data_IF_488563322475
#
_entry.id   IF_488563322475
#
_cell.length_a   1.000
_cell.length_b   1.000
_cell.length_c   1.000
_cell.angle_alpha   90.00
_cell.angle_beta   90.00
_cell.angle_gamma   90.00
#
_symmetry.space_group_name_H-M   'P 1'
#
loop_
_entity.id
_entity.type
_entity.pdbx_description
1 polymer ?
#
# COMPACT_ATOMS: atom_id res chain seq x y z
N UNK A 1 53.96 53.85 12.38
CA UNK A 1 54.00 52.28 12.73
C UNK A 1 53.45 51.72 13.80
N UNK A 2 52.32 51.71 14.41
CA UNK A 2 52.31 50.82 15.84
C UNK A 2 50.59 50.86 15.60
N UNK A 3 50.47 49.97 14.32
CA UNK A 3 48.54 49.66 14.28
C UNK A 3 48.24 48.22 13.51
N UNK A 4 49.09 47.70 13.32
CA UNK A 4 49.04 46.02 12.87
C UNK A 4 49.14 44.72 14.16
N UNK A 5 49.32 45.11 15.29
CA UNK A 5 49.15 44.11 16.11
C UNK A 5 47.51 43.57 16.31
N UNK A 6 46.70 45.00 16.77
CA UNK A 6 45.44 44.93 17.04
C UNK A 6 44.06 44.33 16.04
N UNK A 7 44.49 44.75 14.50
CA UNK A 7 43.60 44.21 13.51
C UNK A 7 44.12 42.46 13.52
N UNK A 8 45.13 41.72 13.22
CA UNK A 8 45.65 40.74 13.76
C UNK A 8 45.36 40.00 14.73
N UNK A 9 45.24 40.33 16.01
CA UNK A 9 44.18 39.65 17.12
C UNK A 9 42.70 39.44 17.15
N UNK A 10 42.32 40.45 16.51
CA UNK A 10 40.90 40.23 16.17
C UNK A 10 40.78 39.17 15.27
N UNK A 11 41.24 39.26 13.96
CA UNK A 11 41.20 38.46 13.10
C UNK A 11 41.45 37.15 13.80
N UNK A 12 42.45 36.84 13.87
CA UNK A 12 42.64 35.28 14.91
C UNK A 12 41.38 34.78 16.33
N UNK A 13 40.92 36.16 16.66
CA UNK A 13 39.66 35.54 17.58
C UNK A 13 38.70 34.80 16.81
N UNK A 14 38.18 35.72 15.64
CA UNK A 14 36.97 35.72 14.99
C UNK A 14 37.00 34.41 14.42
N UNK A 15 38.57 34.07 13.67
CA UNK A 15 38.41 32.60 12.76
C UNK A 15 38.39 31.38 13.84
N UNK A 16 38.73 31.30 15.18
CA UNK A 16 38.41 30.41 16.13
C UNK A 16 37.46 30.63 16.81
N UNK A 17 36.44 31.56 16.79
CA UNK A 17 35.32 31.76 17.60
C UNK A 17 34.44 30.85 16.73
N UNK A 18 33.87 31.54 15.52
CA UNK A 18 33.42 31.20 14.42
C UNK A 18 32.82 29.67 14.24
N UNK A 19 34.31 29.16 13.61
CA UNK A 19 33.92 27.64 13.72
C UNK A 19 33.76 27.03 14.82
N UNK A 20 34.19 27.22 15.93
CA UNK A 20 33.49 26.61 17.51
C UNK A 20 32.09 27.11 17.32
N UNK A 21 31.67 27.98 17.42
CA UNK A 21 29.73 28.31 17.71
C UNK A 21 29.56 26.91 16.55
N UNK A 22 29.52 27.18 14.87
CA UNK A 22 29.33 26.41 13.80
C UNK A 22 29.18 24.71 14.56
N UNK A 23 30.28 24.50 15.04
CA UNK A 23 30.76 23.03 15.36
C UNK A 23 29.59 22.99 16.32
N UNK A 24 29.48 23.56 17.75
CA UNK A 24 28.68 23.38 18.92
C UNK A 24 26.86 23.46 18.04
N UNK A 25 26.77 24.48 17.03
CA UNK A 25 24.68 24.45 16.64
C UNK A 25 24.69 23.43 15.51
N UNK A 26 25.92 22.64 15.15
CA UNK A 26 25.72 21.39 14.34
C UNK A 26 25.58 20.17 15.26
N UNK A 27 26.26 20.20 16.61
CA UNK A 27 26.07 19.22 17.36
C UNK A 27 25.03 19.31 18.18
N UNK A 28 24.25 20.55 18.52
CA UNK A 28 22.72 20.72 19.00
C UNK A 28 21.74 20.46 18.15
N UNK A 29 22.17 21.10 16.93
CA UNK A 29 20.90 20.43 16.19
C UNK A 29 20.81 18.83 15.97
N UNK A 30 22.45 18.21 15.54
CA UNK A 30 22.35 16.43 15.34
C UNK A 30 21.62 15.94 16.94
N UNK A 31 22.13 16.32 17.83
CA UNK A 31 21.05 15.99 19.13
C UNK A 31 19.83 16.48 19.40
N UNK A 32 19.35 17.31 18.63
CA UNK A 32 17.83 17.66 18.50
C UNK A 32 16.99 16.30 17.41
N UNK A 33 17.83 16.07 16.83
CA UNK A 33 16.90 15.04 15.83
C UNK A 33 17.23 13.31 16.68
N UNK A 34 18.51 13.34 17.79
CA UNK A 34 17.66 11.91 18.40
C UNK A 34 16.78 12.00 19.04
N UNK A 35 15.61 11.49 18.18
CA UNK A 35 14.36 10.67 19.11
C UNK A 35 15.25 10.17 20.34
N UNK A 36 14.61 10.24 21.60
CA UNK A 36 15.03 9.28 22.44
C UNK A 36 14.65 7.71 21.73
N UNK A 37 15.68 6.70 21.59
CA UNK A 37 14.99 5.68 21.11
C UNK A 37 14.78 5.24 22.73
N UNK A 38 13.55 5.29 23.22
CA UNK A 38 13.07 4.61 24.21
C UNK A 38 12.93 2.76 23.68
N UNK A 39 13.40 1.91 24.50
CA UNK A 39 12.85 0.75 24.45
C UNK A 39 11.81 0.52 24.32
N UNK A 40 11.43 0.00 23.43
CA UNK A 40 9.98 -0.48 23.00
C UNK A 40 10.00 -1.91 23.69
N UNK A 41 8.95 -2.02 25.18
CA UNK A 41 8.65 -2.68 25.81
C UNK A 41 9.29 -4.70 25.16
N UNK A 42 10.08 -5.20 25.56
CA UNK A 42 10.82 -6.30 24.33
C UNK A 42 9.68 -7.07 25.52
N UNK A 43 8.50 -7.37 25.19
CA UNK A 43 7.69 -8.88 25.47
C UNK A 43 7.92 -9.38 24.04
N UNK A 44 8.57 -9.91 23.45
CA UNK A 44 9.07 -11.56 22.78
C UNK A 44 7.91 -12.06 23.65
N UNK A 45 6.27 -12.29 23.35
CA UNK A 45 5.37 -13.39 23.41
C UNK A 45 5.78 -14.47 22.28
N UNK A 46 6.75 -15.33 22.90
CA UNK A 46 6.67 -16.61 22.49
C UNK A 46 5.36 -17.15 22.35
N UNK A 47 4.30 -16.85 21.26
CA UNK A 47 3.54 -17.35 20.63
C UNK A 47 3.86 -18.50 20.20
N UNK A 48 3.84 -19.80 20.97
CA UNK A 48 4.08 -20.87 20.75
C UNK A 48 2.41 -21.31 20.57
N UNK A 49 2.50 -22.11 19.16
CA UNK A 49 1.39 -21.97 18.09
C UNK A 49 0.03 -22.12 18.48
N UNK A 50 -0.88 -21.39 18.34
CA UNK A 50 -2.19 -21.44 19.09
C UNK A 50 -2.65 -21.74 17.74
N UNK A 51 -2.87 -23.10 17.01
CA UNK A 51 -3.88 -23.05 15.30
C UNK A 51 -4.92 -22.65 15.67
N UNK A 52 -5.56 -21.94 15.47
CA UNK A 52 -7.05 -21.93 15.50
C UNK A 52 -8.12 -22.12 14.57
N UNK A 53 -8.49 -23.23 14.22
CA UNK A 53 -9.29 -23.54 13.91
C UNK A 53 -10.72 -22.77 13.11
N UNK A 54 -10.40 -21.98 12.58
CA UNK A 54 -11.61 -20.78 11.45
C UNK A 54 -12.35 -21.80 10.17
N UNK A 55 -13.46 -22.18 9.99
CA UNK A 55 -13.87 -22.68 8.83
C UNK A 55 -14.29 -21.65 8.28
N UNK A 56 -13.76 -21.58 6.66
CA UNK A 56 -14.21 -20.53 5.80
C UNK A 56 -14.51 -21.11 4.46
N UNK A 57 -15.33 -20.57 3.44
CA UNK A 57 -16.05 -21.01 2.50
C UNK A 57 -15.66 -20.97 1.19
N UNK A 58 -14.81 -21.30 0.67
CA UNK A 58 -14.35 -21.15 -0.76
C UNK A 58 -15.47 -21.33 -1.93
N UNK A 59 -15.50 -20.63 -2.77
CA UNK A 59 -16.11 -20.06 -3.64
C UNK A 59 -15.37 -20.52 -4.92
N UNK A 60 -15.40 -21.73 -5.75
CA UNK A 60 -14.94 -21.92 -7.01
C UNK A 60 -15.18 -21.17 -8.47
N UNK A 61 -14.41 -21.24 -9.04
CA UNK A 61 -14.89 -20.71 -10.41
C UNK A 61 -16.18 -21.26 -11.31
N UNK A 62 -16.17 -22.43 -11.07
CA UNK A 62 -17.64 -23.09 -11.90
C UNK A 62 -18.83 -22.99 -10.66
N UNK A 63 -18.70 -22.40 -9.38
CA UNK A 63 -20.05 -21.90 -8.32
C UNK A 63 -19.90 -23.00 -7.33
N UNK A 64 -19.28 -23.59 -7.38
CA UNK A 64 -18.97 -24.85 -5.93
C UNK A 64 -18.95 -23.91 -5.07
N UNK A 65 -18.89 -24.42 -3.87
CA UNK A 65 -18.25 -24.14 -2.37
C UNK A 65 -17.80 -25.01 -1.61
N UNK A 66 -16.75 -25.22 -1.39
CA UNK A 66 -15.93 -25.88 -0.49
C UNK A 66 -16.17 -25.36 1.27
N UNK A 67 -15.81 -26.33 1.83
CA UNK A 67 -14.87 -26.04 3.29
C UNK A 67 -13.76 -26.56 3.30
N UNK A 68 -12.94 -25.53 3.59
CA UNK A 68 -11.59 -25.90 4.75
C UNK A 68 -11.06 -24.75 5.31
N UNK A 69 -9.89 -24.97 6.08
CA UNK A 69 -9.41 -23.99 7.08
C UNK A 69 -8.75 -22.68 6.74
N UNK A 70 -9.24 -22.01 7.26
CA UNK A 70 -8.69 -20.59 7.06
C UNK A 70 -7.34 -20.02 6.55
N UNK A 71 -6.34 -20.71 7.48
CA UNK A 71 -5.32 -20.54 8.04
C UNK A 71 -4.48 -21.69 6.00
N UNK A 72 -5.40 -22.38 6.08
CA UNK A 72 -4.78 -23.17 4.41
C UNK A 72 -5.59 -22.38 3.33
N UNK A 73 -6.43 -21.56 3.96
CA UNK A 73 -6.94 -20.58 2.96
C UNK A 73 -5.86 -19.42 2.48
N UNK A 74 -5.15 -19.11 3.26
CA UNK A 74 -4.96 -17.87 3.40
C UNK A 74 -3.24 -18.05 2.94
N UNK A 75 -2.97 -19.31 3.32
CA UNK A 75 -1.70 -19.73 2.63
C UNK A 75 -1.77 -19.62 0.76
N UNK A 76 -2.39 -19.91 0.06
CA UNK A 76 -2.89 -19.95 -1.19
C UNK A 76 -3.29 -18.27 -1.14
N UNK A 77 -4.11 -17.33 -0.82
CA UNK A 77 -4.02 -16.05 -1.07
C UNK A 77 -2.51 -15.39 -0.98
N UNK A 78 -1.79 -15.40 0.67
CA UNK A 78 -0.40 -14.57 -0.04
C UNK A 78 0.52 -15.35 -0.51
N UNK A 79 0.37 -16.38 -1.42
CA UNK A 79 0.89 -16.90 -2.02
C UNK A 79 0.98 -15.96 -3.93
N UNK A 80 -0.73 -15.93 -3.44
CA UNK A 80 -1.41 -15.35 -4.96
C UNK A 80 -1.01 -13.55 -5.25
N UNK A 81 -1.13 -13.09 -3.81
CA UNK A 81 -1.07 -11.80 -3.30
C UNK A 81 0.26 -11.06 -3.45
N UNK A 82 1.14 -12.26 -3.07
CA UNK A 82 3.19 -11.58 -2.73
C UNK A 82 3.68 -12.25 -3.06
N UNK A 83 5.01 -11.75 -3.38
CA UNK A 83 5.82 -12.53 -3.71
C UNK A 83 6.48 -12.98 -2.39
N UNK A 84 7.17 -14.59 -2.62
CA UNK A 84 7.00 -15.06 -1.39
C UNK A 84 8.65 -14.84 -0.91
N UNK A 85 9.29 -13.77 -1.59
CA UNK A 85 10.77 -13.21 -1.40
C UNK A 85 10.37 -12.28 -0.40
N UNK A 86 9.18 -11.60 -0.06
CA UNK A 86 9.06 -10.71 0.56
C UNK A 86 9.68 -10.81 1.81
N UNK A 87 9.72 -9.73 2.81
CA UNK A 87 10.08 -10.42 4.46
C UNK A 87 9.07 -10.88 5.19
N UNK A 88 9.28 -11.55 5.81
CA UNK A 88 8.62 -12.71 7.20
C UNK A 88 7.36 -11.51 7.68
N UNK A 89 7.80 -10.33 7.70
CA UNK A 89 6.96 -9.33 8.80
C UNK A 89 5.86 -8.76 8.03
N UNK A 90 6.20 -8.60 6.77
CA UNK A 90 5.19 -8.55 5.59
C UNK A 90 4.19 -9.31 5.29
N UNK A 91 4.64 -10.70 5.35
CA UNK A 91 3.91 -11.87 4.87
C UNK A 91 2.78 -12.23 5.90
N UNK A 92 3.61 -12.02 7.25
CA UNK A 92 2.57 -11.95 8.20
C UNK A 92 1.40 -11.15 8.38
N UNK A 93 1.52 -9.77 7.83
CA UNK A 93 0.56 -8.63 8.17
C UNK A 93 -0.14 -8.54 6.81
N UNK A 94 -0.13 -9.14 5.88
CA UNK A 94 -0.90 -10.00 4.73
C UNK A 94 -1.72 -11.04 5.57
N UNK A 95 -1.07 -11.86 6.18
CA UNK A 95 -2.07 -13.20 6.66
C UNK A 95 -3.11 -12.68 7.44
N UNK A 96 -2.94 -11.52 8.09
CA UNK A 96 -3.97 -10.74 9.16
C UNK A 96 -4.67 -9.95 8.23
N UNK A 97 -3.90 -9.74 7.78
CA UNK A 97 -5.16 -8.12 6.83
C UNK A 97 -6.02 -9.22 6.08
N UNK A 98 -5.34 -10.49 5.36
CA UNK A 98 -6.48 -11.15 4.17
C UNK A 98 -7.24 -12.37 5.03
N UNK A 99 -6.90 -12.57 6.45
CA UNK A 99 -7.69 -13.09 7.75
C UNK A 99 -8.83 -12.28 7.94
N UNK A 100 -9.07 -10.79 8.11
CA UNK A 100 -9.51 -9.99 8.63
C UNK A 100 -10.74 -10.05 7.43
N UNK A 101 -10.43 -10.00 6.62
CA UNK A 101 -11.05 -9.40 5.29
C UNK A 101 -11.76 -10.80 5.08
N UNK A 102 -11.23 -12.01 5.26
CA UNK A 102 -12.35 -13.93 5.00
C UNK A 102 -13.41 -13.36 6.12
N UNK A 103 -12.72 -13.22 7.24
CA UNK A 103 -13.66 -13.30 8.78
C UNK A 103 -14.88 -12.74 8.47
N UNK A 104 -14.61 -11.20 8.36
CA UNK A 104 -15.94 -10.13 7.93
C UNK A 104 -16.36 -10.66 7.20
N UNK A 105 -16.33 -11.10 5.33
CA UNK A 105 -17.14 -11.95 4.58
C UNK A 105 -18.00 -13.17 5.23
N UNK A 106 -17.70 -13.89 5.86
CA UNK A 106 -18.27 -14.98 6.78
C UNK A 106 -19.50 -14.55 7.69
N UNK A 107 -18.68 -13.04 8.38
CA UNK A 107 -19.93 -13.03 9.55
C UNK A 107 -20.83 -11.93 8.60
N UNK A 108 -20.89 -11.20 7.32
CA UNK A 108 -21.39 -10.66 7.08
C UNK A 108 -22.44 -10.84 5.61
N UNK A 109 -22.48 -12.16 5.71
CA UNK A 109 -22.41 -12.55 4.13
C UNK A 109 -21.53 -12.11 3.18
N UNK A 110 -20.96 -11.36 3.60
CA UNK A 110 -20.05 -10.71 1.87
C UNK A 110 -20.53 -10.56 1.02
N UNK A 111 -19.41 -10.43 -0.86
CA UNK A 111 -20.07 -10.23 -1.76
C UNK A 111 -21.12 -11.36 -2.27
N UNK A 112 -21.20 -12.40 -1.98
CA UNK A 112 -22.39 -13.61 -2.41
C UNK A 112 -23.29 -13.86 -1.46
N UNK A 113 -23.52 -13.21 -0.42
CA UNK A 113 -24.77 -13.12 0.45
C UNK A 113 -24.44 -14.36 1.02
N UNK A 114 -23.84 -15.67 1.18
CA UNK A 114 -23.46 -16.67 1.96
C UNK A 114 -22.59 -16.94 2.89
N UNK A 115 -21.44 -15.70 3.05
CA UNK A 115 -20.19 -15.59 3.87
C UNK A 115 -18.97 -16.03 2.88
N UNK A 116 -19.06 -16.80 2.23
CA UNK A 116 -17.64 -17.77 1.29
C UNK A 116 -17.18 -16.33 0.44
N UNK A 117 -16.11 -16.60 0.59
CA UNK A 117 -15.08 -15.97 -0.56
C UNK A 117 -14.72 -16.67 -1.53
N UNK A 118 -14.37 -15.66 -2.77
CA UNK A 118 -13.89 -16.42 -4.04
C UNK A 118 -12.50 -16.08 -4.48
N UNK A 119 -12.07 -16.55 -5.94
CA UNK A 119 -10.28 -17.16 -6.36
C UNK A 119 -10.43 -15.69 -7.16
N UNK A 120 -11.37 -14.88 -7.38
CA UNK A 120 -10.76 -13.63 -7.80
C UNK A 120 -10.70 -12.38 -7.45
N UNK A 121 -9.24 -12.27 -7.59
CA UNK A 121 -8.75 -10.89 -6.95
C UNK A 121 -9.68 -9.52 -7.65
N UNK A 122 -10.56 -9.53 -8.35
CA UNK A 122 -11.82 -8.30 -8.10
C UNK A 122 -12.25 -8.31 -8.03
N UNK A 123 -12.85 -9.72 -7.16
CA UNK A 123 -14.11 -9.56 -6.30
C UNK A 123 -13.48 -9.93 -4.67
N UNK A 124 -13.04 -10.78 -4.83
CA UNK A 124 -12.60 -11.49 -3.13
C UNK A 124 -11.06 -10.78 -3.09
N UNK A 125 -10.40 -12.01 -2.98
CA UNK A 125 -9.13 -11.65 -2.93
C UNK A 125 -8.44 -13.06 -3.61
N UNK A 126 -7.35 -12.73 -4.43
CA UNK A 126 -6.59 -13.93 -5.47
C UNK A 126 -6.24 -14.92 -4.68
N UNK A 127 -6.21 -16.16 -5.17
CA UNK A 127 -5.65 -17.05 -4.39
C UNK A 127 -5.14 -18.07 -5.58
N UNK A 128 -4.29 -19.31 -5.12
CA UNK A 128 -3.48 -20.08 -5.79
C UNK A 128 -3.39 -21.12 -5.08
N UNK A 129 -4.20 -22.38 -5.61
CA UNK A 129 -3.33 -24.01 -4.81
C UNK A 129 -2.20 -23.59 -4.93
N UNK A 130 -1.57 -24.75 -3.73
CA UNK A 130 0.05 -24.18 -3.48
C UNK A 130 0.99 -25.34 -4.29
N UNK A 131 0.04 -26.40 -4.88
CA UNK A 131 0.54 -27.30 -6.18
C UNK A 131 0.73 -26.29 -7.22
N UNK A 132 -0.52 -25.45 -7.58
CA UNK A 132 -0.50 -24.50 -8.47
C UNK A 132 0.94 -23.82 -8.66
N UNK A 133 0.69 -23.01 -7.37
CA UNK A 133 2.19 -21.99 -7.05
C UNK A 133 3.23 -22.81 -7.67
N UNK A 134 3.39 -24.17 -7.53
CA UNK A 134 4.89 -24.77 -7.34
C UNK A 134 5.23 -25.14 -9.15
N UNK A 135 3.77 -25.65 -10.08
CA UNK A 135 3.77 -25.86 -11.14
C UNK A 135 4.39 -24.62 -11.74
N UNK A 136 3.91 -23.28 -11.61
CA UNK A 136 4.07 -21.99 -12.00
C UNK A 136 5.59 -21.78 -11.54
N UNK A 137 6.45 -22.38 -10.92
CA UNK A 137 7.67 -21.75 -10.80
C UNK A 137 8.02 -21.42 -9.65
N UNK A 138 7.07 -21.54 -8.41
CA UNK A 138 7.51 -21.34 -7.17
C UNK A 138 8.09 -22.06 -6.35
N UNK A 139 8.60 -22.00 -5.37
CA UNK A 139 9.36 -22.88 -4.60
C UNK A 139 8.98 -23.61 -3.44
N UNK A 140 9.29 -24.63 -2.83
CA UNK A 140 8.72 -25.21 -1.67
C UNK A 140 9.32 -24.35 -0.57
N UNK A 141 10.55 -23.85 -0.57
CA UNK A 141 11.30 -22.90 0.70
C UNK A 141 10.16 -21.80 0.61
N UNK A 142 9.79 -21.19 -0.65
CA UNK A 142 8.85 -19.95 -0.69
C UNK A 142 7.51 -20.04 0.15
N UNK A 143 6.90 -21.53 -0.50
CA UNK A 143 5.53 -21.98 0.24
C UNK A 143 6.05 -22.00 1.77
N UNK A 144 6.74 -22.95 2.40
CA UNK A 144 7.05 -22.72 3.18
C UNK A 144 7.35 -21.69 4.20
N UNK A 145 7.93 -20.75 3.97
CA UNK A 145 7.71 -19.31 4.27
C UNK A 145 6.47 -18.49 4.53
N UNK A 146 5.54 -19.06 3.15
CA UNK A 146 4.34 -18.47 3.53
C UNK A 146 3.66 -18.69 4.68
N UNK A 147 3.49 -20.49 5.03
CA UNK A 147 2.94 -20.91 5.66
C UNK A 147 3.43 -20.95 7.08
N UNK A 148 4.80 -20.62 7.38
CA UNK A 148 5.32 -19.79 8.69
C UNK A 148 4.83 -18.39 8.72
N UNK A 149 4.47 -17.79 8.03
CA UNK A 149 3.87 -16.47 8.51
C UNK A 149 2.59 -16.76 9.12
N UNK A 150 1.70 -17.47 7.95
CA UNK A 150 0.19 -17.44 8.12
C UNK A 150 0.10 -17.90 9.83
N UNK A 151 0.73 -19.45 10.36
CA UNK A 151 0.38 -19.73 11.44
C UNK A 151 1.34 -18.93 12.66
N UNK A 152 1.95 -18.18 12.24
CA UNK A 152 2.48 -17.26 13.34
C UNK A 152 1.74 -16.00 13.73
N UNK A 153 0.82 -16.04 12.85
CA UNK A 153 -0.55 -14.83 13.18
C UNK A 153 -1.89 -16.04 13.09
N UNK A 154 -1.53 -16.94 13.44
CA UNK A 154 -3.34 -17.77 13.54
C UNK A 154 -4.50 -17.00 14.36
N UNK A 155 -5.10 -16.80 14.27
CA UNK A 155 -6.36 -16.06 14.91
C UNK A 155 -6.50 -14.79 15.02
N UNK A 156 -5.13 -14.00 14.36
CA UNK A 156 -5.44 -12.56 14.64
C UNK A 156 -5.66 -12.27 13.38
N UNK A 157 -6.64 -11.08 14.08
CA UNK A 157 -7.44 -10.22 13.03
C UNK A 157 -7.71 -8.89 13.08
N UNK A 158 -7.99 -7.49 12.48
CA UNK A 158 -7.96 -6.35 13.00
C UNK A 158 -8.95 -6.13 12.74
N UNK A 159 -9.29 -5.32 14.36
CA UNK A 159 -10.92 -4.77 14.82
C UNK A 159 -10.56 -3.17 14.76
N UNK A 160 -11.75 -2.41 14.70
CA UNK A 160 -11.74 -0.83 15.46
C UNK A 160 -13.31 -1.25 16.24
N UNK A 161 -13.33 -0.59 16.96
CA UNK A 161 -13.98 -0.62 18.11
C UNK A 161 -14.40 -2.10 18.33
N UNK A 162 -14.06 -2.99 18.60
CA UNK A 162 -14.36 -4.62 18.70
C UNK A 162 -15.42 -5.02 17.31
N UNK A 163 -15.49 -3.95 16.15
CA UNK A 163 -16.01 -4.29 14.99
C UNK A 163 -14.58 -5.00 14.35
N UNK A 164 -14.69 -5.86 13.24
CA UNK A 164 -13.39 -6.40 11.77
C UNK A 164 -13.85 -5.17 10.78
N UNK A 165 -12.61 -4.54 10.64
CA UNK A 165 -12.28 -3.56 9.89
C UNK A 165 -12.24 -4.12 8.20
N UNK A 166 -12.45 -3.24 7.48
CA UNK A 166 -12.26 -3.45 6.17
C UNK A 166 -10.68 -3.20 5.70
N UNK A 167 -10.07 -4.73 5.89
CA UNK A 167 -8.58 -4.80 5.47
C UNK A 167 -8.28 -4.79 4.22
N UNK A 168 -8.55 -3.66 3.22
CA UNK A 168 -8.25 -3.75 2.24
C UNK A 168 -6.57 -3.52 2.23
N UNK A 169 -5.89 -4.29 0.79
CA UNK A 169 -4.84 -3.74 0.57
C UNK A 169 -4.99 -3.65 -0.67
N UNK A 170 -3.07 -3.83 -1.30
CA UNK A 170 -2.90 -3.72 -2.68
C UNK A 170 -1.71 -3.08 -2.98
N UNK A 171 -0.88 -3.48 -4.57
CA UNK A 171 0.44 -3.74 -4.74
C UNK A 171 1.70 -2.68 -4.49
N UNK A 172 1.08 -1.28 -4.80
CA UNK A 172 2.22 -0.27 -4.36
C UNK A 172 1.13 1.43 -4.45
N UNK A 173 1.78 1.87 -3.48
CA UNK A 173 0.96 3.46 -3.36
C UNK A 173 1.38 4.33 -4.70
N UNK A 174 2.67 4.37 -5.21
CA UNK A 174 3.32 5.07 -5.53
C UNK A 174 3.86 6.56 -4.53
N UNK A 175 4.25 5.81 -3.20
CA UNK A 175 4.67 6.80 -2.05
C UNK A 175 3.62 7.07 -1.41
N UNK A 176 2.46 7.19 -1.24
CA UNK A 176 1.47 7.27 -0.23
C UNK A 176 -0.11 6.76 -0.75
N UNK A 177 -0.86 6.14 0.62
CA UNK A 177 -2.00 5.76 0.29
C UNK A 177 -3.14 6.90 0.20
N UNK A 178 -4.24 6.66 -0.20
CA UNK A 178 -5.80 7.37 -0.53
C UNK A 178 -6.22 7.23 0.93
N UNK A 179 -7.15 8.19 0.72
CA UNK A 179 -8.57 7.55 1.67
C UNK A 179 -9.81 7.21 1.08
N UNK A 180 -10.47 6.04 1.77
CA UNK A 180 -11.45 5.82 1.45
C UNK A 180 -12.14 6.24 1.05
N UNK A 181 -12.83 7.42 1.19
CA UNK A 181 -13.80 8.51 1.19
C UNK A 181 -13.54 8.81 -0.31
N UNK A 182 -12.59 9.43 -0.83
CA UNK A 182 -12.11 9.61 -2.05
C UNK A 182 -12.07 8.43 -3.06
N UNK A 183 -11.86 7.03 -3.06
CA UNK A 183 -11.89 6.28 -3.84
C UNK A 183 -13.47 5.65 -3.59
N UNK A 184 -14.43 5.67 -2.28
CA UNK A 184 -15.49 4.62 -2.56
C UNK A 184 -16.32 5.71 -1.92
N UNK A 185 -16.14 6.95 -1.40
CA UNK A 185 -17.35 7.30 -0.93
C UNK A 185 -18.01 7.50 0.28
N UNK A 186 -16.79 6.49 1.33
CA UNK A 186 -17.26 5.77 2.48
C UNK A 186 -16.09 6.26 3.15
N UNK A 187 -16.33 7.09 4.45
CA UNK A 187 -15.39 7.91 5.62
C UNK A 187 -15.44 6.31 6.19
N UNK A 188 -14.24 5.64 6.37
CA UNK A 188 -13.51 4.94 7.24
C UNK A 188 -12.76 5.07 8.18
N UNK A 189 -12.60 5.40 9.33
CA UNK A 189 -11.71 5.89 10.66
C UNK A 189 -10.17 5.46 10.40
N UNK A 190 -10.17 4.18 10.26
CA UNK A 190 -8.85 3.55 9.97
C UNK A 190 -8.29 3.54 8.75
N UNK A 191 -9.20 3.66 7.46
CA UNK A 191 -8.85 3.80 6.00
C UNK A 191 -8.24 5.55 5.96
N UNK A 192 -7.27 6.23 6.37
CA UNK A 192 -6.86 7.48 5.65
C UNK A 192 -5.40 7.45 5.20
N UNK A 193 -5.11 8.05 4.73
CA UNK A 193 -3.86 8.54 3.30
C UNK A 193 -2.70 8.27 4.51
N UNK A 194 -1.49 7.42 4.49
CA UNK A 194 -0.74 7.53 4.87
C UNK A 194 0.67 7.36 4.02
N UNK A 195 1.48 8.01 4.09
CA UNK A 195 2.92 7.97 4.00
C UNK A 195 3.39 6.52 3.44
N UNK A 196 3.81 5.79 2.33
CA UNK A 196 4.40 4.45 1.81
C UNK A 196 5.45 4.71 0.81
N UNK A 197 6.48 4.86 1.61
CA UNK A 197 8.15 4.81 1.39
C UNK A 197 8.96 3.75 1.28
N UNK A 198 9.93 4.02 0.15
CA UNK A 198 10.14 2.65 -0.06
C UNK A 198 9.95 1.53 -1.29
N UNK A 199 8.94 2.17 -1.91
CA UNK A 199 8.07 1.74 -2.96
C UNK A 199 9.05 1.39 -4.20
N UNK A 200 9.80 2.20 -4.48
CA UNK A 200 10.77 2.32 -5.47
C UNK A 200 11.52 1.11 -6.42
N UNK A 201 11.74 0.10 -5.68
CA UNK A 201 12.42 -1.11 -5.91
C UNK A 201 10.72 -1.86 -6.95
N UNK A 202 9.52 -1.49 -6.72
CA UNK A 202 8.53 -2.32 -7.36
C UNK A 202 8.40 -2.10 -9.04
N UNK A 203 9.28 -3.07 -9.17
CA UNK A 203 8.99 -3.58 -10.78
C UNK A 203 7.81 -2.71 -11.24
N UNK A 204 6.41 -2.02 -11.07
CA UNK A 204 5.35 -1.80 -11.99
C UNK A 204 5.13 -0.76 -10.77
N UNK A 205 5.79 -0.05 -9.97
CA UNK A 205 5.59 1.23 -9.45
C UNK A 205 5.45 2.23 -10.13
N UNK A 206 5.56 2.49 -11.40
CA UNK A 206 5.77 3.62 -12.77
C UNK A 206 5.45 2.66 -13.67
N UNK A 207 4.19 3.06 -14.68
CA UNK A 207 3.53 2.75 -16.10
C UNK A 207 3.63 3.99 -16.68
N UNK A 208 3.62 3.45 -18.22
CA UNK A 208 3.37 4.75 -19.48
C UNK A 208 2.53 4.02 -20.15
N UNK A 209 1.04 4.53 -20.59
CA UNK A 209 0.57 4.31 -21.40
C UNK A 209 0.00 5.49 -22.94
N UNK A 210 -0.04 4.89 -23.58
CA UNK A 210 0.52 5.99 -24.64
C UNK A 210 -1.39 6.00 -25.93
N UNK A 211 -1.77 6.80 -26.06
CA UNK A 211 -3.10 7.08 -27.09
C UNK A 211 -2.79 7.76 -28.09
N UNK A 212 -3.04 7.22 -29.78
CA UNK A 212 -3.41 8.16 -30.41
C UNK A 212 -4.98 8.58 -30.09
N UNK A 213 -5.44 10.32 -30.45
CA UNK A 213 -6.46 10.76 -29.99
C UNK A 213 -7.82 10.19 -30.88
N UNK A 214 -7.80 8.98 -31.50
CA UNK A 214 -8.77 8.10 -31.44
C UNK A 214 -8.82 7.16 -30.82
N UNK A 215 -7.92 6.66 -30.46
CA UNK A 215 -7.86 5.25 -29.58
C UNK A 215 -8.35 6.45 -28.34
N UNK A 216 -8.14 7.54 -27.88
CA UNK A 216 -8.62 8.10 -26.44
C UNK A 216 -10.02 8.33 -26.57
N UNK A 217 -10.46 9.15 -27.14
CA UNK A 217 -11.82 9.62 -28.02
C UNK A 217 -12.80 7.80 -27.44
N UNK A 218 -11.94 6.74 -28.34
CA UNK A 218 -13.11 5.82 -28.06
C UNK A 218 -13.18 4.88 -26.73
N UNK A 219 -11.77 5.57 -26.00
CA UNK A 219 -11.72 4.31 -24.66
C UNK A 219 -13.09 5.35 -23.91
N UNK A 220 -13.31 6.80 -23.67
CA UNK A 220 -13.72 7.24 -22.92
C UNK A 220 -15.00 7.40 -23.64
N UNK A 221 -15.66 6.85 -24.90
CA UNK A 221 -16.87 7.57 -25.30
C UNK A 221 -17.42 8.71 -25.73
N UNK A 222 -16.58 9.86 -25.56
CA UNK A 222 -16.38 11.01 -25.92
C UNK A 222 -16.62 11.70 -26.96
N UNK A 223 -17.17 12.46 -27.69
CA UNK A 223 -16.42 12.94 -28.96
C UNK A 223 -15.37 14.09 -28.40
N UNK A 224 -14.64 14.60 -28.85
CA UNK A 224 -13.38 15.72 -28.63
C UNK A 224 -13.07 16.48 -30.29
N UNK A 225 -13.47 17.66 -30.19
CA UNK A 225 -12.51 18.13 -31.44
C UNK A 225 -11.41 19.10 -30.90
N UNK A 226 -10.48 19.58 -32.29
CA UNK A 226 -9.15 20.07 -32.16
C UNK A 226 -8.06 19.30 -32.09
N UNK A 227 -7.23 20.09 -31.39
CA UNK A 227 -6.19 19.13 -30.55
C UNK A 227 -6.10 19.01 -29.56
N UNK A 228 -5.73 17.16 -28.90
CA UNK A 228 -5.42 16.85 -27.93
C UNK A 228 -4.69 17.67 -27.05
N UNK A 229 -3.45 18.93 -27.48
CA UNK A 229 -3.34 19.58 -26.46
C UNK A 229 -4.40 20.71 -25.21
N UNK A 230 -5.58 20.96 -26.10
CA UNK A 230 -6.53 21.55 -25.18
C UNK A 230 -7.42 20.72 -25.02
N UNK A 231 -7.65 19.39 -24.27
CA UNK A 231 -8.51 18.29 -24.39
C UNK A 231 -8.48 18.51 -22.92
N UNK A 232 -7.42 18.69 -21.88
CA UNK A 232 -7.45 18.69 -20.47
C UNK A 232 -6.97 19.74 -19.92
N UNK A 233 -7.90 19.96 -18.50
CA UNK A 233 -8.07 21.06 -18.25
C UNK A 233 -7.23 20.53 -16.74
N UNK A 234 -6.66 21.42 -15.86
CA UNK A 234 -5.97 21.36 -14.44
C UNK A 234 -6.51 20.10 -13.89
N UNK A 235 -6.11 19.30 -13.14
CA UNK A 235 -6.03 18.15 -12.37
C UNK A 235 -6.47 18.53 -11.01
N UNK A 236 -7.86 18.40 -10.26
CA UNK A 236 -7.93 18.33 -8.65
C UNK A 236 -7.45 17.26 -7.98
N UNK A 237 -6.20 17.13 -7.19
CA UNK A 237 -5.56 16.14 -6.37
C UNK A 237 -6.04 15.30 -5.24
N UNK A 238 -6.13 14.73 -4.90
CA UNK A 238 -6.84 14.18 -3.06
C UNK A 238 -5.23 13.98 -2.65
N UNK A 239 -5.79 13.94 -1.27
CA UNK A 239 -4.26 13.95 0.24
C UNK A 239 -3.83 13.15 -0.56
N UNK A 240 -3.64 11.89 -0.86
CA UNK A 240 -2.86 10.88 -1.97
C UNK A 240 -2.29 10.96 -2.61
N UNK A 241 -2.97 11.93 -3.70
CA UNK A 241 -1.95 12.54 -4.50
C UNK A 241 -2.73 11.75 -6.14
N UNK A 242 -3.70 10.98 -5.71
CA UNK A 242 -4.47 10.79 -6.73
C UNK A 242 -5.35 12.04 -7.64
N UNK A 243 -5.48 11.17 -8.72
CA UNK A 243 -6.63 12.71 -9.22
C UNK A 243 -7.69 12.52 -8.97
N UNK A 244 -8.58 13.51 -8.44
CA UNK A 244 -9.88 13.29 -7.68
C UNK A 244 -10.96 13.78 -8.61
N UNK A 245 -10.72 14.70 -9.66
CA UNK A 245 -11.49 14.67 -10.74
C UNK A 245 -10.73 15.88 -12.04
N UNK A 246 -10.65 15.80 -13.09
CA UNK A 246 -9.88 16.14 -14.31
C UNK A 246 -11.26 16.55 -15.19
N UNK A 247 -11.03 17.67 -15.75
CA UNK A 247 -12.17 17.72 -17.05
C UNK A 247 -11.58 17.79 -18.27
N UNK A 248 -11.86 16.97 -18.99
CA UNK A 248 -11.59 16.09 -20.56
C UNK A 248 -12.64 16.22 -21.48
N UNK A 249 -12.53 16.98 -22.39
CA UNK A 249 -12.80 17.45 -23.78
C UNK A 249 -13.86 18.64 -23.45
N UNK A 250 -14.25 18.94 -22.26
CA UNK A 250 -15.17 20.00 -21.80
C UNK A 250 -16.20 19.41 -20.98
N UNK A 251 -15.79 18.00 -20.52
CA UNK A 251 -16.17 17.03 -19.72
C UNK A 251 -15.35 16.29 -18.12
N UNK A 252 -16.18 16.76 -17.37
CA UNK A 252 -15.72 16.64 -15.80
C UNK A 252 -15.59 14.72 -15.54
N UNK A 253 -14.30 14.18 -15.04
CA UNK A 253 -14.31 12.86 -14.98
C UNK A 253 -13.83 12.88 -13.56
N UNK A 254 -14.16 11.91 -12.63
CA UNK A 254 -13.13 11.03 -11.56
C UNK A 254 -12.03 10.78 -11.81
N UNK A 255 -10.56 10.60 -10.95
CA UNK A 255 -9.43 9.56 -11.66
C UNK A 255 -9.92 8.27 -11.38
N UNK A 256 -11.29 7.93 -11.10
CA UNK A 256 -11.39 6.69 -10.87
C UNK A 256 -12.40 6.32 -12.26
N UNK A 257 -12.85 7.10 -12.58
CA UNK A 257 -13.61 6.86 -14.06
C UNK A 257 -12.55 7.30 -15.07
N UNK A 258 -11.85 7.54 -15.08
CA UNK A 258 -10.79 7.95 -16.12
C UNK A 258 -9.45 6.56 -16.10
N UNK A 259 -9.26 6.28 -14.83
CA UNK A 259 -8.57 5.12 -14.18
C UNK A 259 -8.95 3.47 -15.11
N UNK A 260 -10.64 3.54 -14.67
CA UNK A 260 -11.42 2.40 -15.45
C UNK A 260 -11.52 2.47 -16.79
N UNK A 261 -11.61 3.44 -17.73
CA UNK A 261 -12.07 3.85 -18.95
C UNK A 261 -10.37 4.11 -20.06
N UNK A 262 -9.54 4.02 -19.20
CA UNK A 262 -8.47 4.21 -19.83
C UNK A 262 -7.11 3.35 -19.40
N UNK A 263 -7.67 1.85 -18.49
CA UNK A 263 -7.21 0.63 -18.41
C UNK A 263 -5.64 0.77 -17.39
N UNK A 264 -5.90 2.25 -16.53
CA UNK A 264 -4.65 2.66 -15.68
C UNK A 264 -4.43 1.88 -14.85
N UNK A 265 -2.99 1.87 -14.05
CA UNK A 265 -2.77 0.70 -12.95
C UNK A 265 -3.56 1.45 -11.59
N UNK A 266 -3.37 2.81 -11.32
CA UNK A 266 -3.53 4.14 -10.24
C UNK A 266 -4.45 5.60 -10.82
N UNK A 267 -5.22 5.91 -9.63
CA UNK A 267 -5.53 6.86 -9.99
C UNK A 267 -4.43 8.12 -9.85
N UNK A 268 -3.29 7.53 -9.64
CA UNK A 268 -2.06 8.62 -9.60
C UNK A 268 -1.07 8.67 -10.85
N UNK A 269 -1.89 9.78 -11.27
CA UNK A 269 -1.03 9.85 -12.93
C UNK A 269 -1.21 11.34 -13.39
N UNK A 270 -0.32 11.63 -13.99
CA UNK A 270 0.18 12.50 -15.03
C UNK A 270 -0.70 12.24 -16.19
N UNK A 271 -0.76 13.48 -17.33
CA UNK A 271 -1.30 13.84 -18.77
C UNK A 271 -0.51 14.51 -19.42
N UNK A 272 0.19 14.37 -20.43
CA UNK A 272 0.61 15.20 -21.56
C UNK A 272 0.04 14.81 -23.09
N UNK A 273 0.10 15.79 -23.75
CA UNK A 273 -0.13 15.48 -24.90
C UNK A 273 0.13 16.21 -26.28
N UNK A 274 0.37 16.02 -27.39
CA UNK A 274 0.77 16.64 -28.59
C UNK A 274 -0.45 16.43 -29.43
N UNK A 275 -0.43 17.09 -31.03
CA UNK A 275 -1.19 16.84 -31.81
C UNK A 275 -1.72 15.53 -32.13
N UNK A 276 -0.50 14.02 -31.91
CA UNK A 276 -0.61 13.33 -32.71
C UNK A 276 -0.76 12.15 -31.41
N UNK A 277 -0.48 12.31 -30.03
CA UNK A 277 -0.37 11.57 -28.94
C UNK A 277 -0.63 12.51 -27.98
N UNK A 278 -1.34 11.04 -26.57
CA UNK A 278 -1.76 11.28 -25.51
C UNK A 278 -0.73 10.45 -24.97
N UNK A 279 0.15 10.70 -23.86
CA UNK A 279 0.62 10.21 -22.75
C UNK A 279 0.14 10.12 -21.39
N UNK A 280 -0.27 8.86 -20.65
CA UNK A 280 -0.23 8.97 -19.05
C UNK A 280 0.78 8.25 -18.77
N UNK A 281 1.19 8.72 -17.53
CA UNK A 281 2.51 8.23 -16.88
C UNK A 281 1.52 8.00 -15.54
N UNK A 282 1.34 6.79 -14.94
CA UNK A 282 1.24 6.58 -13.62
C UNK A 282 1.97 5.94 -12.25
N UNK A 283 1.67 6.38 -11.64
CA UNK A 283 2.22 5.72 -10.10
C UNK A 283 1.68 5.23 -9.23
N UNK A 284 2.03 4.14 -8.64
CA UNK A 284 1.93 3.24 -8.21
C UNK A 284 0.49 2.05 -8.77
N UNK A 285 0.30 0.87 -8.39
CA UNK A 285 -0.98 -0.28 -8.42
C UNK A 285 -1.83 -0.80 -7.72
N UNK A 286 -3.27 -0.43 -8.04
CA UNK A 286 -4.15 -0.60 -7.21
C UNK A 286 -4.86 0.08 -6.82
N UNK A 287 -6.18 0.26 -6.14
CA UNK A 287 -7.07 1.19 -5.39
C UNK A 287 -6.53 2.10 -4.37
N UNK A 288 -5.06 1.79 -3.97
CA UNK A 288 -4.36 2.66 -3.05
C UNK A 288 -5.09 2.83 -1.76
N UNK A 289 -6.14 2.15 -1.27
CA UNK A 289 -6.73 2.54 -0.10
C UNK A 289 -6.53 0.99 1.00
N UNK A 290 -5.71 1.41 2.35
CA UNK A 290 -5.13 0.40 3.43
C UNK A 290 -3.63 0.20 2.74
N UNK A 291 -3.63 -1.44 3.16
CA UNK A 291 -1.78 -1.64 3.25
C UNK A 291 -1.14 -1.85 1.52
N UNK A 292 -0.50 -1.44 1.05
CA UNK A 292 0.63 -1.25 0.41
C UNK A 292 1.26 -2.69 0.38
N UNK A 293 1.21 -3.34 -0.51
CA UNK A 293 2.10 -4.84 -0.63
C UNK A 293 3.36 -4.17 -0.17
N UNK A 294 4.11 -3.74 -1.26
CA UNK A 294 5.43 -3.14 -1.34
C UNK A 294 5.70 -1.87 -0.58
N UNK A 295 5.33 -1.28 0.06
CA UNK A 295 5.38 -0.75 1.68
C UNK A 295 5.76 -1.27 2.57
N UNK A 296 4.75 -2.34 2.82
CA UNK A 296 4.57 -3.21 3.92
C UNK A 296 6.13 -4.05 4.07
N UNK A 297 6.56 -4.57 2.99
CA UNK A 297 7.98 -5.25 2.51
C UNK A 297 8.76 -3.82 2.93
N UNK A 298 9.05 -2.64 2.41
CA UNK A 298 10.00 -1.77 2.44
C UNK A 298 10.10 -1.72 4.15
N UNK A 299 8.63 -1.74 5.04
CA UNK A 299 8.99 -1.24 6.29
C UNK A 299 9.53 -3.01 6.89
N UNK A 300 9.17 -3.74 6.63
CA UNK A 300 9.95 -5.09 7.24
C UNK A 300 11.23 -5.15 6.59
N UNK A 301 11.47 -4.62 5.99
CA UNK A 301 13.35 -4.64 5.23
C UNK A 301 13.94 -4.24 6.05
N UNK A 302 12.96 -2.43 6.90
CA UNK A 302 13.52 -1.35 7.45
C UNK A 302 13.79 -1.76 9.12
N UNK A 303 13.00 -2.86 9.50
CA UNK A 303 13.13 -3.25 10.92
C UNK A 303 11.52 -3.11 11.70
N UNK A 304 10.82 -3.11 10.87
CA UNK A 304 9.43 -3.06 11.30
C UNK A 304 9.05 -4.31 11.54
N UNK A 305 7.98 -4.62 12.56
CA UNK A 305 7.06 -5.92 13.24
C UNK A 305 6.05 -5.79 12.29
N UNK A 306 5.24 -7.03 12.20
CA UNK A 306 4.15 -6.86 11.53
C UNK A 306 2.86 -6.33 11.99
N UNK A 307 2.98 -6.02 13.73
CA UNK A 307 1.78 -4.72 14.49
C UNK A 307 2.35 -3.61 13.76
N UNK A 308 3.42 -3.09 13.56
CA UNK A 308 4.02 -2.25 13.85
C UNK A 308 3.56 -1.63 12.14
N UNK A 309 3.65 -2.63 10.92
CA UNK A 309 3.27 -2.38 9.69
C UNK A 309 1.48 -2.02 9.35
N UNK A 310 0.87 -3.03 10.74
CA UNK A 310 -0.63 -2.73 10.17
C UNK A 310 -1.21 -1.68 10.80
N UNK A 311 -0.66 -1.29 12.05
CA UNK A 311 -1.11 -0.16 12.39
C UNK A 311 -0.34 1.54 12.44
N UNK A 312 0.41 1.12 10.83
CA UNK A 312 0.75 2.16 10.27
C UNK A 312 -0.01 2.59 8.90
N UNK A 313 -0.76 1.25 8.15
CA UNK A 313 -1.77 1.61 7.77
C UNK A 313 -3.27 1.56 7.85
N UNK A 314 -3.37 0.62 8.85
CA UNK A 314 -5.00 0.58 9.91
C UNK A 314 -4.95 1.41 10.52
N UNK A 315 -5.05 2.96 10.52
CA UNK A 315 -5.26 4.15 11.81
C UNK A 315 -5.90 3.32 13.24
N UNK A 316 -5.35 3.41 13.98
CA UNK A 316 -6.29 2.96 15.44
C UNK A 316 -6.96 1.73 15.41
N UNK A 317 -6.83 1.04 14.54
CA UNK A 317 -7.13 -0.66 14.44
C UNK A 317 -6.45 -0.78 15.20
N UNK A 318 -6.92 -2.44 16.01
CA UNK A 318 -6.15 -3.19 17.11
C UNK A 318 -6.06 -4.61 16.43
N UNK A 319 -5.29 -5.30 16.53
CA UNK A 319 -4.62 -6.55 16.90
C UNK A 319 -5.56 -7.49 17.78
N UNK A 320 -6.55 -7.86 17.25
CA UNK A 320 -7.31 -9.24 17.92
C UNK A 320 -7.28 -10.18 17.93
N UNK A 321 -7.40 -11.20 18.99
CA UNK A 321 -6.82 -12.50 18.81
C UNK A 321 -8.65 -13.21 18.72
N UNK A 322 -8.73 -14.35 18.07
CA UNK A 322 -10.53 -14.90 17.92
C UNK A 322 -10.34 -16.51 18.74
N UNK A 323 -8.97 -16.33 19.00
CA UNK A 323 -9.32 -17.97 19.71
C UNK A 323 -9.90 -17.72 20.78
#
# INVERSE_FOLDING_TARGET
MKQTGKEILTALLMGLVVPGCLLRLTSMYLQARAVPNEPAPTAAVETVGRTVALPLRLRQPEGTVEEMDMDEYLVGVVLAEMPASFEPEALKAQAVAARTYARKAWQTGGKHGDGSVCTDASCCQAYIRESDYLARGGTEEGAEKVRRAVEATSGYVLTYGGELIEATYFSCSGGRTEDAVQVWGTDYPYLKSVESPGEESASHNTDTVTFTPEQFRNALGTPMSGSPRSWFGPPVYTQGGGVASMTVGGQEYSGTQLRSALGLRSTAFSVTATDTLITITTWGYGHRVGMSQYGADAMAVSGSTYEQILAHYYRGAELTWLG
#
